data_IF_386056957763
#
_entry.id   IF_386056957763
#
_cell.length_a   1.000
_cell.length_b   1.000
_cell.length_c   1.000
_cell.angle_alpha   90.00
_cell.angle_beta   90.00
_cell.angle_gamma   90.00
#
_symmetry.space_group_name_H-M   'P 1'
#
loop_
_entity.id
_entity.type
_entity.pdbx_description
1 polymer ?
#
# COMPACT_ATOMS: atom_id res chain seq x y z
N UNK A 1 -3.35 -9.34 -2.94
CA UNK A 1 -2.47 -9.65 -2.56
C UNK A 1 -2.57 -11.24 -2.48
N UNK A 2 -1.39 -11.94 -2.72
CA UNK A 2 -1.19 -13.29 -3.08
C UNK A 2 -1.15 -14.22 -1.70
N UNK A 3 -1.86 -15.54 -2.13
CA UNK A 3 -2.15 -16.07 -1.07
C UNK A 3 -0.74 -16.28 -0.07
N UNK A 4 0.07 -16.38 -0.92
CA UNK A 4 1.95 -17.23 -0.01
C UNK A 4 1.54 -15.36 1.23
N UNK A 5 1.25 -14.54 0.81
CA UNK A 5 1.44 -13.07 1.31
C UNK A 5 0.51 -13.27 2.71
N UNK A 6 -0.51 -13.76 2.27
CA UNK A 6 -1.94 -13.68 3.45
C UNK A 6 -1.74 -14.26 4.60
N UNK A 7 -1.02 -15.66 3.98
CA UNK A 7 -1.25 -16.70 4.96
C UNK A 7 0.19 -16.71 6.10
N UNK A 8 0.81 -15.30 5.85
CA UNK A 8 1.97 -15.02 6.85
C UNK A 8 1.66 -15.00 7.95
N UNK A 9 2.29 -15.60 9.27
CA UNK A 9 2.27 -15.84 10.40
C UNK A 9 1.32 -14.49 11.12
N UNK A 10 1.75 -13.10 10.89
CA UNK A 10 1.47 -11.72 11.41
C UNK A 10 1.03 -10.98 10.13
N UNK A 11 0.34 -11.65 9.31
CA UNK A 11 -0.34 -10.89 8.15
C UNK A 11 -1.83 -10.56 8.49
N UNK A 12 -2.40 -9.29 8.64
CA UNK A 12 -3.48 -8.82 9.33
C UNK A 12 -5.00 -9.16 8.29
N UNK A 13 -5.58 -10.19 8.82
CA UNK A 13 -6.38 -11.51 8.25
C UNK A 13 -7.59 -10.76 8.79
N UNK A 14 -8.39 -10.29 7.67
CA UNK A 14 -9.77 -9.48 8.12
C UNK A 14 -9.96 -8.81 8.82
N UNK A 15 -8.69 -8.06 9.06
CA UNK A 15 -8.89 -6.77 10.21
C UNK A 15 -8.80 -5.73 9.64
N UNK A 16 -9.22 -4.40 10.82
CA UNK A 16 -8.68 -3.15 10.35
C UNK A 16 -7.80 -2.89 11.39
N UNK A 17 -7.15 -1.91 10.73
CA UNK A 17 -5.35 -1.33 11.10
C UNK A 17 -5.09 -0.59 11.09
N UNK A 18 -4.33 0.52 11.52
CA UNK A 18 -3.45 1.90 10.97
C UNK A 18 -2.53 1.55 10.05
N UNK A 19 -2.56 2.25 9.32
CA UNK A 19 -0.73 2.12 8.61
C UNK A 19 -0.48 3.86 9.05
N UNK A 20 0.65 3.87 8.98
CA UNK A 20 1.62 5.08 8.71
C UNK A 20 2.67 4.90 7.99
N UNK A 21 2.76 5.69 6.52
CA UNK A 21 3.44 5.28 5.99
C UNK A 21 5.13 6.23 5.90
N UNK A 22 5.82 6.00 4.97
CA UNK A 22 7.36 5.76 4.78
C UNK A 22 7.81 7.86 4.40
N UNK A 23 5.54 8.63 3.93
CA UNK A 23 6.39 9.74 3.39
C UNK A 23 4.99 10.78 5.00
N UNK A 24 4.98 9.82 5.39
CA UNK A 24 4.43 10.73 6.68
C UNK A 24 2.84 11.00 6.72
N UNK A 25 2.31 9.74 6.11
CA UNK A 25 0.55 9.69 5.95
C UNK A 25 0.55 8.91 7.27
N UNK A 26 -0.87 8.70 7.64
CA UNK A 26 -1.72 7.96 8.73
C UNK A 26 -3.24 7.81 8.20
N UNK A 27 -3.35 6.94 8.08
CA UNK A 27 -5.03 6.66 7.43
C UNK A 27 -4.78 4.67 8.13
N UNK A 28 -6.71 4.57 8.30
CA UNK A 28 -6.98 3.05 8.08
C UNK A 28 -7.00 2.50 7.01
N UNK A 29 -6.64 1.21 7.29
CA UNK A 29 -6.54 -0.17 6.50
C UNK A 29 -7.45 -1.19 6.61
N UNK A 30 -7.75 -1.90 5.98
CA UNK A 30 -9.04 -3.17 6.14
C UNK A 30 -8.34 -4.41 5.02
N UNK A 31 -8.36 -5.43 5.47
CA UNK A 31 -8.01 -6.65 4.69
C UNK A 31 -9.38 -7.25 4.74
N UNK A 32 -9.91 -7.59 3.37
CA UNK A 32 -11.44 -8.25 3.34
C UNK A 32 -11.60 -9.26 2.24
N UNK A 33 -12.22 -10.41 2.06
CA UNK A 33 -12.66 -11.07 0.98
C UNK A 33 -12.30 -12.46 0.91
N UNK A 34 -12.37 -13.18 0.40
CA UNK A 34 -11.52 -14.69 0.61
C UNK A 34 -9.76 -14.67 0.51
N UNK A 35 -9.36 -15.41 1.62
CA UNK A 35 -8.04 -15.31 1.72
C UNK A 35 -7.60 -14.09 2.05
N UNK A 36 -8.17 -13.02 2.55
CA UNK A 36 -7.80 -11.76 3.14
C UNK A 36 -6.98 -11.12 1.78
N UNK A 37 -7.26 -10.92 0.49
CA UNK A 37 -6.53 -10.77 -0.35
C UNK A 37 -6.79 -9.43 -0.92
N UNK A 38 -7.95 -8.57 -0.23
CA UNK A 38 -8.12 -7.41 -0.47
C UNK A 38 -8.09 -6.65 0.07
N UNK A 39 -6.28 -5.78 0.21
CA UNK A 39 -5.90 -4.42 1.32
C UNK A 39 -6.71 -3.23 0.41
N UNK A 40 -7.59 -2.53 1.00
CA UNK A 40 -8.06 -1.54 0.78
C UNK A 40 -7.71 -0.55 1.71
N UNK A 41 -8.14 0.84 1.98
CA UNK A 41 -8.28 1.82 3.03
C UNK A 41 -9.92 1.58 3.25
N UNK A 42 -9.99 1.31 4.63
CA UNK A 42 -11.13 1.68 5.59
C UNK A 42 -12.62 2.46 4.84
N UNK A 43 -12.28 3.69 5.79
CA UNK A 43 -13.21 4.47 5.29
C UNK A 43 -13.46 5.11 4.02
N UNK A 44 -12.57 5.15 3.12
CA UNK A 44 -12.76 5.49 1.53
C UNK A 44 -11.31 4.93 0.23
N UNK A 45 -12.55 3.92 -0.30
CA UNK A 45 -11.60 3.45 -1.05
C UNK A 45 -10.74 4.13 -2.06
N UNK A 46 -10.93 5.12 -1.98
CA UNK A 46 -9.62 6.36 -2.62
C UNK A 46 -8.41 6.77 -2.12
N UNK A 47 -8.43 7.00 -0.07
CA UNK A 47 -7.40 7.18 -0.15
C UNK A 47 -6.14 6.71 -0.33
N UNK A 48 -5.94 5.19 -0.34
CA UNK A 48 -4.92 4.17 -0.98
C UNK A 48 -4.43 4.54 -2.24
N UNK A 49 -5.64 4.36 -3.06
CA UNK A 49 -5.32 5.03 -4.60
C UNK A 49 -4.80 6.21 -4.97
N UNK A 50 -5.05 7.01 -3.90
CA UNK A 50 -4.27 8.83 -4.31
C UNK A 50 -3.40 8.23 -3.35
N UNK A 51 -2.73 7.70 -2.57
CA UNK A 51 -1.17 7.73 -1.94
C UNK A 51 -0.42 7.44 -2.92
N UNK A 52 -0.93 5.64 -3.44
CA UNK A 52 0.07 5.79 -4.49
C UNK A 52 0.58 6.19 -5.78
N UNK A 53 -1.18 6.57 -6.50
CA UNK A 53 -1.02 7.44 -7.80
C UNK A 53 -0.15 8.89 -7.37
N UNK A 54 -0.37 9.59 -6.38
CA UNK A 54 0.41 10.79 -5.95
C UNK A 54 1.67 10.61 -6.26
N UNK A 55 2.04 9.49 -5.54
CA UNK A 55 3.57 9.30 -5.31
C UNK A 55 4.52 8.94 -6.63
N UNK A 56 3.27 8.37 -7.48
CA UNK A 56 3.99 8.06 -9.57
C UNK A 56 3.96 9.09 -9.71
N UNK A 57 2.87 10.59 -9.60
CA UNK A 57 2.71 11.47 -10.49
C UNK A 57 3.96 12.18 -9.75
N UNK A 58 4.15 12.33 -8.66
CA UNK A 58 5.24 13.25 -7.73
C UNK A 58 6.50 12.59 -8.66
N UNK A 59 6.89 11.81 -9.03
CA UNK A 59 8.36 11.15 -9.47
C UNK A 59 8.18 11.78 -10.99
N UNK A 60 6.95 11.97 -11.64
CA UNK A 60 6.67 12.23 -12.62
C UNK A 60 6.20 11.09 -13.48
N UNK A 61 6.61 9.81 -13.27
CA UNK A 61 6.48 8.55 -13.77
C UNK A 61 5.14 8.25 -13.60
N UNK A 62 4.06 9.20 -13.99
CA UNK A 62 2.78 8.59 -13.99
C UNK A 62 2.32 10.07 -14.39
N UNK A 63 1.02 10.48 -15.54
CA UNK A 63 0.49 11.77 -15.57
C UNK A 63 -1.35 11.49 -15.50
N UNK A 64 -1.91 12.67 -14.78
CA UNK A 64 -3.67 11.98 -14.56
C UNK A 64 -4.24 11.71 -15.35
N UNK A 65 -4.74 10.65 -15.27
CA UNK A 65 -6.05 9.64 -16.30
C UNK A 65 -4.78 8.64 -17.60
N UNK A 66 -3.65 8.81 -16.88
CA UNK A 66 -2.69 7.46 -17.29
C UNK A 66 -3.25 6.13 -16.93
N UNK A 67 -2.98 4.92 -17.12
CA UNK A 67 -2.59 3.71 -16.58
C UNK A 67 -1.35 3.41 -16.10
N UNK A 68 -1.27 2.63 -14.92
CA UNK A 68 -0.33 2.29 -14.24
C UNK A 68 0.15 1.04 -15.14
N UNK A 69 1.39 1.33 -15.81
CA UNK A 69 2.19 0.08 -16.23
C UNK A 69 3.18 -0.30 -15.86
N UNK A 70 3.91 -1.48 -16.04
CA UNK A 70 5.35 -2.18 -15.87
C UNK A 70 5.97 -0.84 -16.14
N UNK A 71 6.58 -0.17 -17.07
CA UNK A 71 7.29 1.10 -17.35
C UNK A 71 6.84 2.29 -16.43
N UNK A 72 5.78 2.68 -15.81
CA UNK A 72 5.52 3.40 -14.75
C UNK A 72 6.02 2.76 -13.52
N UNK A 73 6.27 1.63 -13.49
CA UNK A 73 6.93 1.37 -12.10
C UNK A 73 8.87 0.88 -12.17
N UNK A 74 8.98 1.24 -13.49
CA UNK A 74 10.22 1.03 -13.97
C UNK A 74 10.75 2.54 -13.93
N UNK A 75 10.27 3.39 -14.39
CA UNK A 75 10.32 4.68 -14.07
C UNK A 75 10.42 5.23 -12.91
N UNK A 76 9.45 4.85 -12.08
CA UNK A 76 9.03 4.98 -10.42
C UNK A 76 10.44 4.49 -9.95
N UNK A 77 11.06 3.30 -10.10
CA UNK A 77 12.27 2.68 -9.37
C UNK A 77 11.43 1.40 -8.36
N UNK A 78 10.21 1.63 -8.17
CA UNK A 78 10.14 0.12 -7.29
C UNK A 78 8.39 -0.26 -8.03
N UNK A 79 8.44 -1.74 -7.82
CA UNK A 79 7.57 -2.33 -8.34
C UNK A 79 7.09 -2.63 -7.08
N UNK A 80 6.63 -2.89 -5.81
CA UNK A 80 6.39 -3.44 -4.86
C UNK A 80 6.39 -2.79 -3.66
N UNK A 81 5.06 -2.44 -2.62
CA UNK A 81 4.87 -2.14 -1.49
C UNK A 81 5.18 -3.20 -0.68
N UNK A 82 5.86 -1.98 0.69
CA UNK A 82 6.63 -3.19 1.58
C UNK A 82 5.32 -2.69 2.89
N UNK A 83 4.89 -4.35 3.61
CA UNK A 83 4.01 -3.69 4.50
C UNK A 83 4.79 -4.03 6.22
N UNK A 84 5.16 -3.36 7.07
CA UNK A 84 5.54 -3.74 8.12
C UNK A 84 4.92 -3.82 9.16
N UNK A 85 5.02 -5.16 9.86
CA UNK A 85 3.79 -5.03 11.83
C UNK A 85 5.36 -4.17 12.39
N UNK A 86 4.97 -3.12 12.75
CA UNK A 86 5.48 -2.59 14.38
C UNK A 86 5.28 -3.07 15.70
N UNK A 87 6.07 -2.29 16.36
CA UNK A 87 6.05 -2.60 17.80
C UNK A 87 4.45 -2.15 18.72
N UNK A 88 3.61 -1.28 17.85
CA UNK A 88 2.47 -0.61 18.24
C UNK A 88 1.62 -1.55 17.74
N UNK A 89 0.86 -1.63 18.77
CA UNK A 89 -0.46 -2.54 18.51
C UNK A 89 -1.50 -2.12 17.63
N UNK A 90 -2.09 -2.68 16.65
CA UNK A 90 -2.90 -2.90 15.52
C UNK A 90 -2.01 -1.62 14.45
N UNK A 91 -1.46 -0.95 14.33
CA UNK A 91 -0.43 -0.24 13.57
C UNK A 91 0.81 -0.88 12.99
N UNK A 92 0.39 -1.04 11.41
CA UNK A 92 1.44 -1.57 10.13
C UNK A 92 2.59 -0.36 9.94
N UNK A 93 3.42 -0.08 9.42
CA UNK A 93 4.12 0.58 8.55
C UNK A 93 4.55 0.10 6.90
N UNK A 94 3.86 0.94 5.99
CA UNK A 94 3.47 0.75 4.13
C UNK A 94 4.63 1.98 3.82
N UNK A 95 5.55 1.05 2.78
CA UNK A 95 6.28 1.83 1.75
C UNK A 95 6.17 2.04 1.17
N UNK A 96 6.60 2.73 0.52
CA UNK A 96 6.99 2.79 -1.39
C UNK A 96 7.63 3.78 -1.59
N UNK A 97 8.91 4.03 -0.76
CA UNK A 97 9.35 4.84 -1.12
C UNK A 97 10.84 4.31 -2.40
N UNK A 98 11.51 5.07 -3.36
CA UNK A 98 12.79 5.11 -3.89
C UNK A 98 13.64 5.92 -3.26
N UNK A 99 14.83 5.18 -3.05
CA UNK A 99 16.14 5.51 -2.41
C UNK A 99 17.10 6.49 -3.93
N UNK A 100 17.24 7.85 -3.51
CA UNK A 100 18.15 8.24 -4.05
C UNK A 100 19.22 8.04 -4.66
#
# INVERSE_FOLDING_TARGET
VPSDTTRKKDYPQKEEFVVITDDGYKFNCKTSGDYSKNFRSADDLKILGRWIKGRLENRKALKTGEKVSDETLKNYGRNHIQLTKTKIPNTWYLDFGVKK
#
